data_IF_004665473331
#
_entry.id   IF_004665473331
#
_cell.length_a   1.000
_cell.length_b   1.000
_cell.length_c   1.000
_cell.angle_alpha   90.00
_cell.angle_beta   90.00
_cell.angle_gamma   90.00
#
_symmetry.space_group_name_H-M   'P 1'
#
loop_
_entity.id
_entity.type
_entity.pdbx_description
1 polymer ?
2 polymer ?
3 water ?
#
# COMPACT_ATOMS: atom_id res chain seq x y z
N UNK A 1 -13.18 -10.92 19.84
CA UNK A 1 -12.23 -11.17 18.74
C UNK A 1 -12.50 -12.57 18.32
N UNK A 2 -11.79 -12.97 17.29
CA UNK A 2 -11.81 -14.29 16.73
C UNK A 2 -11.19 -14.14 15.37
N UNK A 3 -10.09 -14.86 15.25
CA UNK A 3 -9.28 -14.94 14.06
C UNK A 3 -10.03 -15.34 12.74
N UNK A 4 -9.40 -14.96 11.63
CA UNK A 4 -9.89 -15.28 10.31
C UNK A 4 -8.60 -15.43 9.47
N UNK A 5 -8.24 -16.69 9.29
CA UNK A 5 -7.06 -17.08 8.55
C UNK A 5 -7.40 -17.37 7.10
N UNK A 6 -7.15 -16.39 6.23
CA UNK A 6 -7.45 -16.59 4.81
C UNK A 6 -6.39 -17.54 4.27
N UNK A 7 -6.72 -18.82 4.40
CA UNK A 7 -5.87 -19.96 3.99
C UNK A 7 -4.79 -19.77 2.91
N UNK A 8 -4.98 -18.82 1.99
CA UNK A 8 -3.95 -18.60 0.93
C UNK A 8 -3.75 -17.08 0.65
N UNK A 9 -2.53 -16.52 0.77
CA UNK A 9 -2.38 -15.10 0.54
C UNK A 9 -2.19 -14.50 -0.85
N UNK A 10 -1.75 -15.28 -1.85
CA UNK A 10 -1.55 -14.75 -3.24
C UNK A 10 -1.96 -15.73 -4.34
N UNK A 11 -3.05 -15.43 -5.02
CA UNK A 11 -3.54 -16.33 -6.09
C UNK A 11 -3.03 -15.84 -7.43
N UNK A 12 -1.96 -16.47 -7.96
CA UNK A 12 -1.37 -16.10 -9.25
C UNK A 12 -2.08 -16.96 -10.24
N UNK A 13 -3.17 -16.41 -10.75
CA UNK A 13 -3.96 -17.14 -11.70
C UNK A 13 -4.01 -16.47 -13.08
N UNK A 14 -3.80 -17.29 -14.12
CA UNK A 14 -3.91 -16.80 -15.49
C UNK A 14 -5.44 -16.63 -15.65
N UNK A 15 -5.94 -15.80 -16.57
CA UNK A 15 -7.43 -15.63 -16.69
C UNK A 15 -8.17 -16.87 -17.19
N UNK A 16 -9.40 -17.06 -16.71
CA UNK A 16 -10.23 -18.19 -17.09
C UNK A 16 -9.91 -19.47 -16.35
N UNK A 17 -10.19 -19.50 -15.05
CA UNK A 17 -9.97 -20.68 -14.18
C UNK A 17 -10.89 -20.49 -13.00
N UNK A 18 -10.89 -21.50 -12.13
CA UNK A 18 -11.65 -21.51 -10.86
C UNK A 18 -10.83 -20.67 -9.80
N UNK A 19 -11.41 -20.33 -8.66
CA UNK A 19 -10.65 -19.56 -7.68
C UNK A 19 -11.07 -19.86 -6.27
N UNK A 20 -10.51 -20.94 -5.71
CA UNK A 20 -10.78 -21.29 -4.34
C UNK A 20 -9.89 -20.35 -3.50
N UNK A 21 -10.42 -19.82 -2.41
CA UNK A 21 -9.65 -18.91 -1.53
C UNK A 21 -10.37 -19.01 -0.24
N UNK A 22 -9.96 -20.01 0.55
CA UNK A 22 -10.60 -20.35 1.82
C UNK A 22 -10.40 -19.42 3.03
N UNK A 23 -11.41 -19.32 3.88
CA UNK A 23 -11.36 -18.50 5.07
C UNK A 23 -11.96 -19.21 6.32
N UNK A 24 -11.12 -19.49 7.33
CA UNK A 24 -11.56 -20.18 8.57
C UNK A 24 -11.57 -19.24 9.80
N UNK A 25 -12.73 -19.03 10.42
CA UNK A 25 -12.81 -18.15 11.59
C UNK A 25 -12.26 -18.91 12.80
N UNK A 26 -12.41 -18.34 13.99
CA UNK A 26 -11.96 -19.04 15.16
C UNK A 26 -13.09 -19.80 15.84
N UNK A 27 -14.27 -19.21 15.90
CA UNK A 27 -15.36 -19.90 16.62
C UNK A 27 -16.57 -20.19 15.77
N UNK A 28 -17.66 -20.57 16.42
CA UNK A 28 -18.88 -20.77 15.68
C UNK A 28 -19.30 -19.34 15.23
N UNK A 29 -19.88 -19.22 14.03
CA UNK A 29 -20.37 -17.91 13.53
C UNK A 29 -21.91 -17.94 13.56
N UNK A 30 -22.42 -19.04 14.07
CA UNK A 30 -23.85 -19.25 14.20
C UNK A 30 -24.36 -18.44 15.38
N UNK A 31 -25.12 -17.37 15.12
CA UNK A 31 -25.64 -16.60 16.23
C UNK A 31 -26.71 -17.45 16.85
N UNK A 32 -27.18 -17.07 18.03
CA UNK A 32 -28.26 -17.83 18.69
C UNK A 32 -29.60 -17.45 17.99
N UNK A 33 -29.51 -17.00 16.75
CA UNK A 33 -30.70 -16.61 16.05
C UNK A 33 -30.96 -17.67 15.01
N UNK A 34 -29.91 -18.42 14.68
CA UNK A 34 -30.03 -19.46 13.69
C UNK A 34 -29.09 -19.31 12.50
N UNK A 35 -28.95 -18.11 11.92
CA UNK A 35 -28.05 -17.95 10.77
C UNK A 35 -26.64 -17.52 11.09
N UNK A 36 -25.70 -18.15 10.41
CA UNK A 36 -24.28 -17.83 10.54
C UNK A 36 -23.97 -16.50 9.80
N UNK A 37 -22.76 -15.93 9.99
CA UNK A 37 -22.41 -14.64 9.37
C UNK A 37 -21.02 -14.40 8.72
N UNK A 38 -20.50 -15.39 7.99
CA UNK A 38 -19.28 -15.20 7.22
C UNK A 38 -19.82 -14.28 6.03
N UNK A 39 -19.00 -13.43 5.41
CA UNK A 39 -19.49 -12.55 4.32
C UNK A 39 -18.31 -12.25 3.41
N UNK A 40 -18.50 -11.96 2.12
CA UNK A 40 -17.34 -11.67 1.26
C UNK A 40 -17.33 -10.29 0.69
N UNK A 41 -16.13 -9.81 0.39
CA UNK A 41 -15.90 -8.49 -0.14
C UNK A 41 -14.71 -8.55 -1.12
N UNK A 42 -14.72 -7.63 -2.07
CA UNK A 42 -13.65 -7.54 -3.06
C UNK A 42 -13.26 -6.09 -3.00
N UNK A 43 -11.95 -5.82 -2.88
CA UNK A 43 -11.44 -4.44 -2.84
C UNK A 43 -10.63 -4.10 -4.06
N UNK A 44 -11.18 -3.22 -4.89
CA UNK A 44 -10.52 -2.82 -6.13
C UNK A 44 -9.62 -1.62 -5.88
N UNK A 45 -8.35 -1.83 -6.18
CA UNK A 45 -7.29 -0.84 -6.03
C UNK A 45 -7.85 0.55 -6.17
N UNK A 46 -7.75 1.30 -5.07
CA UNK A 46 -8.19 2.68 -5.05
C UNK A 46 -9.61 2.93 -4.61
N UNK A 47 -10.38 1.87 -4.38
CA UNK A 47 -11.76 2.11 -4.02
C UNK A 47 -12.22 1.39 -2.73
N UNK A 48 -13.18 1.99 -2.01
CA UNK A 48 -13.74 1.38 -0.82
C UNK A 48 -14.31 0.09 -1.32
N UNK A 49 -13.73 -1.04 -0.88
CA UNK A 49 -14.10 -2.42 -1.22
C UNK A 49 -15.58 -2.63 -1.18
N UNK A 50 -16.01 -3.85 -1.53
CA UNK A 50 -17.43 -4.12 -1.63
C UNK A 50 -17.98 -5.52 -1.37
N UNK A 51 -19.25 -5.53 -1.00
CA UNK A 51 -20.00 -6.73 -0.68
C UNK A 51 -20.25 -7.79 -1.77
N UNK A 52 -19.58 -8.93 -1.61
CA UNK A 52 -19.74 -10.05 -2.52
C UNK A 52 -20.91 -10.80 -1.99
N UNK A 53 -20.79 -12.11 -1.84
CA UNK A 53 -21.86 -12.88 -1.21
C UNK A 53 -22.00 -12.39 0.25
N UNK A 54 -23.23 -12.22 0.72
CA UNK A 54 -23.49 -11.83 2.12
C UNK A 54 -24.02 -13.14 2.74
N UNK A 55 -24.23 -13.16 4.06
CA UNK A 55 -24.68 -14.37 4.78
C UNK A 55 -24.25 -15.71 4.18
N UNK A 56 -22.94 -15.90 4.04
CA UNK A 56 -22.25 -17.11 3.55
C UNK A 56 -22.49 -17.65 2.17
N UNK A 57 -23.76 -17.99 1.92
CA UNK A 57 -24.26 -18.52 0.64
C UNK A 57 -24.83 -17.41 -0.24
N UNK A 58 -25.83 -16.73 0.31
CA UNK A 58 -26.54 -15.64 -0.34
C UNK A 58 -25.75 -14.63 -1.27
N UNK A 59 -26.08 -14.60 -2.57
CA UNK A 59 -25.47 -13.71 -3.59
C UNK A 59 -26.05 -12.27 -3.59
N UNK A 60 -25.22 -11.24 -3.76
CA UNK A 60 -25.65 -9.83 -3.68
C UNK A 60 -26.25 -9.23 -4.98
N UNK A 61 -26.63 -7.94 -4.92
CA UNK A 61 -27.21 -7.24 -6.08
C UNK A 61 -26.23 -6.61 -7.12
N UNK A 62 -26.36 -7.07 -8.37
CA UNK A 62 -25.53 -6.59 -9.45
C UNK A 62 -24.27 -7.39 -9.29
N UNK A 63 -24.43 -8.66 -8.94
CA UNK A 63 -23.27 -9.50 -8.65
C UNK A 63 -23.17 -10.85 -9.31
N UNK A 64 -22.28 -10.97 -10.30
CA UNK A 64 -22.01 -12.18 -11.08
C UNK A 64 -22.33 -13.56 -10.59
N UNK A 65 -22.70 -14.28 -11.60
CA UNK A 65 -23.13 -15.66 -11.52
C UNK A 65 -21.90 -16.50 -11.17
N UNK A 66 -20.77 -16.02 -11.61
CA UNK A 66 -19.54 -16.75 -11.41
C UNK A 66 -18.95 -16.82 -9.98
N UNK A 67 -19.75 -16.59 -8.93
CA UNK A 67 -19.26 -16.62 -7.53
C UNK A 67 -20.01 -17.67 -6.65
N UNK A 68 -19.27 -18.60 -6.06
CA UNK A 68 -19.89 -19.60 -5.21
C UNK A 68 -19.52 -19.27 -3.78
N UNK A 69 -20.44 -19.49 -2.83
CA UNK A 69 -20.15 -19.22 -1.42
C UNK A 69 -20.71 -20.27 -0.49
N UNK A 70 -19.88 -21.13 0.07
CA UNK A 70 -20.42 -22.18 0.94
C UNK A 70 -19.52 -22.72 2.05
N UNK A 71 -20.12 -23.02 3.19
CA UNK A 71 -19.33 -23.58 4.26
C UNK A 71 -20.08 -24.10 5.47
N UNK A 72 -19.31 -24.40 6.51
CA UNK A 72 -19.82 -24.87 7.79
C UNK A 72 -18.72 -25.29 8.79
N UNK A 73 -18.74 -24.63 9.95
CA UNK A 73 -17.78 -24.90 11.00
C UNK A 73 -16.61 -23.93 10.97
N UNK A 74 -15.43 -24.49 10.81
CA UNK A 74 -14.22 -23.69 10.72
C UNK A 74 -13.72 -23.97 9.29
N UNK A 75 -14.51 -23.51 8.31
CA UNK A 75 -14.19 -23.75 6.91
C UNK A 75 -15.27 -23.06 6.08
N UNK A 76 -14.84 -22.12 5.25
CA UNK A 76 -15.75 -21.34 4.41
C UNK A 76 -15.08 -21.00 3.10
N UNK A 77 -15.70 -21.32 1.98
CA UNK A 77 -15.04 -20.99 0.75
C UNK A 77 -15.78 -20.10 -0.21
N UNK A 78 -15.02 -19.41 -1.04
CA UNK A 78 -15.52 -18.53 -2.06
C UNK A 78 -14.89 -19.08 -3.34
N UNK A 79 -15.74 -19.31 -4.35
CA UNK A 79 -15.29 -19.88 -5.62
C UNK A 79 -15.77 -19.12 -6.85
N UNK A 80 -14.88 -18.38 -7.51
CA UNK A 80 -15.22 -17.63 -8.73
C UNK A 80 -14.88 -18.62 -9.87
N UNK A 81 -15.86 -19.06 -10.70
CA UNK A 81 -15.53 -20.07 -11.76
C UNK A 81 -14.85 -19.58 -13.04
N UNK A 82 -15.27 -18.43 -13.57
CA UNK A 82 -14.60 -17.90 -14.74
C UNK A 82 -14.07 -16.50 -14.40
N UNK A 83 -12.94 -16.51 -13.70
CA UNK A 83 -12.27 -15.27 -13.31
C UNK A 83 -12.08 -14.48 -14.59
N UNK A 84 -12.33 -13.18 -14.52
CA UNK A 84 -12.20 -12.36 -15.71
C UNK A 84 -11.98 -10.88 -15.44
N UNK A 85 -10.71 -10.50 -15.54
CA UNK A 85 -10.21 -9.15 -15.39
C UNK A 85 -10.77 -8.25 -14.31
N UNK A 86 -12.06 -7.94 -14.34
CA UNK A 86 -12.65 -7.05 -13.36
C UNK A 86 -12.67 -7.59 -11.91
N UNK A 87 -12.31 -8.87 -11.74
CA UNK A 87 -12.31 -9.57 -10.46
C UNK A 87 -10.97 -9.60 -9.73
N UNK A 88 -9.99 -8.92 -10.29
CA UNK A 88 -8.66 -8.89 -9.72
C UNK A 88 -8.49 -7.87 -8.58
N UNK A 89 -8.09 -8.38 -7.43
CA UNK A 89 -7.87 -7.53 -6.26
C UNK A 89 -7.71 -8.39 -5.02
N UNK A 90 -8.19 -7.91 -3.89
CA UNK A 90 -8.11 -8.69 -2.66
C UNK A 90 -9.50 -9.06 -2.24
N UNK A 91 -9.61 -10.07 -1.38
CA UNK A 91 -10.93 -10.53 -0.91
C UNK A 91 -11.11 -10.77 0.62
N UNK A 92 -11.47 -9.74 1.34
CA UNK A 92 -11.67 -9.90 2.74
C UNK A 92 -12.90 -10.72 3.12
N UNK A 93 -12.67 -11.78 3.86
CA UNK A 93 -13.78 -12.60 4.32
C UNK A 93 -14.12 -11.91 5.64
N UNK A 94 -15.31 -12.09 6.22
CA UNK A 94 -15.61 -11.37 7.47
C UNK A 94 -16.43 -12.18 8.46
N UNK A 95 -16.74 -11.58 9.60
CA UNK A 95 -17.45 -12.27 10.68
C UNK A 95 -18.33 -11.23 11.30
N UNK A 96 -19.46 -11.65 11.88
CA UNK A 96 -20.36 -10.71 12.52
C UNK A 96 -21.31 -11.27 13.58
N UNK A 97 -20.98 -12.42 14.14
CA UNK A 97 -21.82 -13.04 15.18
C UNK A 97 -21.29 -12.66 16.55
N UNK A 98 -20.05 -12.18 16.57
CA UNK A 98 -19.41 -11.82 17.79
C UNK A 98 -18.80 -10.44 17.68
N UNK A 99 -19.05 -9.66 18.72
CA UNK A 99 -18.46 -8.35 18.81
C UNK A 99 -17.01 -8.68 19.24
N UNK A 100 -16.04 -8.06 18.59
CA UNK A 100 -16.13 -7.09 17.50
C UNK A 100 -16.08 -7.79 16.15
N UNK A 101 -16.21 -7.02 15.08
CA UNK A 101 -16.26 -7.56 13.71
C UNK A 101 -14.91 -7.71 13.00
N UNK A 102 -14.26 -8.81 13.32
CA UNK A 102 -12.97 -9.14 12.75
C UNK A 102 -13.05 -9.22 11.20
N UNK A 103 -11.97 -8.85 10.48
CA UNK A 103 -11.86 -8.88 8.98
C UNK A 103 -10.65 -9.74 8.67
N UNK A 104 -10.74 -10.67 7.74
CA UNK A 104 -9.57 -11.51 7.44
C UNK A 104 -8.38 -10.78 6.82
N UNK A 105 -7.26 -11.49 6.68
CA UNK A 105 -6.07 -10.85 6.12
C UNK A 105 -6.18 -10.26 4.71
N UNK A 106 -6.94 -10.96 3.88
CA UNK A 106 -7.10 -10.54 2.50
C UNK A 106 -6.21 -11.26 1.50
N UNK A 107 -6.74 -12.33 0.88
CA UNK A 107 -6.02 -13.06 -0.20
C UNK A 107 -6.07 -12.15 -1.45
N UNK A 108 -5.07 -12.20 -2.31
CA UNK A 108 -5.12 -11.42 -3.54
C UNK A 108 -5.10 -12.29 -4.81
N UNK A 109 -5.51 -11.67 -5.90
CA UNK A 109 -5.58 -12.33 -7.19
C UNK A 109 -4.68 -11.61 -8.19
N UNK A 110 -3.52 -12.17 -8.48
CA UNK A 110 -2.68 -11.52 -9.47
C UNK A 110 -2.42 -12.38 -10.73
N UNK A 111 -2.06 -11.69 -11.83
CA UNK A 111 -1.81 -12.34 -13.11
C UNK A 111 -0.74 -13.38 -12.99
N UNK A 112 -0.97 -14.52 -13.62
CA UNK A 112 0.00 -15.61 -13.54
C UNK A 112 1.21 -15.34 -14.39
N UNK A 113 2.32 -15.91 -13.98
CA UNK A 113 3.57 -15.75 -14.67
C UNK A 113 4.48 -16.90 -14.27
N UNK A 114 5.55 -17.03 -15.02
CA UNK A 114 6.53 -18.03 -14.76
C UNK A 114 7.62 -17.16 -14.21
N UNK A 115 8.42 -17.75 -13.32
CA UNK A 115 9.50 -17.06 -12.67
C UNK A 115 10.27 -16.16 -13.61
N UNK A 116 10.98 -15.19 -13.02
CA UNK A 116 11.81 -14.22 -13.73
C UNK A 116 12.83 -13.50 -12.82
N UNK A 117 14.05 -14.07 -12.79
CA UNK A 117 15.23 -13.59 -12.05
C UNK A 117 15.34 -12.07 -12.00
N UNK A 118 15.48 -11.50 -10.80
CA UNK A 118 15.56 -10.08 -10.60
C UNK A 118 16.87 -9.45 -11.00
N UNK A 119 16.79 -8.26 -11.54
CA UNK A 119 17.98 -7.57 -11.94
C UNK A 119 18.40 -6.50 -10.92
N UNK A 120 19.54 -6.72 -10.26
CA UNK A 120 19.98 -5.69 -9.30
C UNK A 120 21.05 -4.75 -9.88
N UNK A 121 20.96 -3.51 -9.41
CA UNK A 121 21.82 -2.43 -9.81
C UNK A 121 21.96 -1.57 -8.53
N UNK A 122 23.20 -1.38 -8.10
CA UNK A 122 23.51 -0.56 -6.95
C UNK A 122 23.92 0.76 -7.59
N UNK A 123 23.62 1.87 -6.93
CA UNK A 123 24.12 3.15 -7.40
C UNK A 123 24.67 3.65 -6.07
N UNK A 124 25.83 4.31 -6.08
CA UNK A 124 26.54 4.88 -4.90
C UNK A 124 25.83 6.17 -4.45
N UNK A 125 26.54 7.11 -3.76
CA UNK A 125 25.89 8.37 -3.33
C UNK A 125 26.25 9.60 -4.24
N UNK A 126 25.39 10.61 -4.30
CA UNK A 126 25.69 11.78 -5.13
C UNK A 126 26.41 12.83 -4.25
N UNK A 127 27.45 13.49 -4.80
CA UNK A 127 28.19 14.50 -4.05
C UNK A 127 27.31 15.56 -3.39
N UNK A 128 26.23 16.01 -4.04
CA UNK A 128 25.38 17.01 -3.38
C UNK A 128 24.67 16.40 -2.17
N UNK A 129 24.28 15.13 -2.21
CA UNK A 129 23.65 14.58 -1.00
C UNK A 129 24.81 14.58 -0.03
N UNK A 130 25.95 14.12 -0.56
CA UNK A 130 27.21 14.08 0.19
C UNK A 130 27.41 15.44 0.86
N UNK A 131 27.08 16.49 0.12
CA UNK A 131 27.25 17.85 0.58
C UNK A 131 26.34 18.26 1.74
N UNK A 132 25.12 17.74 1.82
CA UNK A 132 24.23 18.14 2.94
C UNK A 132 24.53 17.35 4.22
N UNK A 133 25.62 16.60 4.22
CA UNK A 133 25.97 15.83 5.39
C UNK A 133 25.16 14.54 5.45
N UNK A 134 24.38 14.26 4.40
CA UNK A 134 23.61 13.03 4.36
C UNK A 134 24.28 12.12 3.34
N UNK A 135 23.84 10.87 3.27
CA UNK A 135 24.39 9.92 2.29
C UNK A 135 23.56 8.65 2.18
N UNK A 136 22.93 8.46 1.04
CA UNK A 136 22.11 7.28 0.84
C UNK A 136 22.72 6.35 -0.14
N UNK A 137 22.24 5.13 -0.15
CA UNK A 137 22.72 4.17 -1.13
C UNK A 137 21.45 3.46 -1.51
N UNK A 138 21.30 3.11 -2.77
CA UNK A 138 20.08 2.46 -3.18
C UNK A 138 20.38 1.35 -4.15
N UNK A 139 19.86 0.16 -3.87
CA UNK A 139 20.09 -0.89 -4.81
C UNK A 139 18.72 -1.31 -5.24
N UNK A 140 18.52 -1.08 -6.53
CA UNK A 140 17.31 -1.36 -7.26
C UNK A 140 17.30 -2.84 -7.65
N UNK A 141 16.18 -3.50 -7.40
CA UNK A 141 16.01 -4.89 -7.77
C UNK A 141 14.82 -4.93 -8.80
N UNK A 142 15.05 -4.37 -9.99
CA UNK A 142 14.00 -4.24 -11.04
C UNK A 142 13.29 -5.42 -11.78
N UNK A 143 12.15 -5.07 -12.41
CA UNK A 143 11.25 -5.91 -13.26
C UNK A 143 11.49 -7.43 -13.13
N UNK A 144 10.79 -8.08 -12.20
CA UNK A 144 10.96 -9.53 -11.93
C UNK A 144 9.71 -10.28 -11.36
N UNK A 145 9.86 -11.58 -11.04
CA UNK A 145 8.75 -12.42 -10.54
C UNK A 145 9.36 -13.72 -9.98
N UNK A 146 8.79 -14.30 -8.92
CA UNK A 146 7.60 -13.88 -8.16
C UNK A 146 8.05 -12.85 -7.13
N UNK A 147 7.05 -12.25 -6.47
CA UNK A 147 7.22 -11.18 -5.49
C UNK A 147 8.23 -11.43 -4.37
N UNK A 148 7.86 -12.26 -3.41
CA UNK A 148 8.71 -12.62 -2.29
C UNK A 148 10.16 -12.41 -2.65
N UNK A 149 10.79 -11.50 -1.93
CA UNK A 149 12.17 -11.22 -2.20
C UNK A 149 12.72 -10.42 -1.05
N UNK A 150 13.70 -10.98 -0.32
CA UNK A 150 14.31 -10.22 0.78
C UNK A 150 15.65 -9.66 0.31
N UNK A 151 16.08 -8.59 0.93
CA UNK A 151 17.32 -7.99 0.52
C UNK A 151 18.14 -7.45 1.70
N UNK A 152 19.19 -8.19 2.07
CA UNK A 152 20.05 -7.84 3.21
C UNK A 152 21.24 -7.00 2.79
N UNK A 153 21.57 -5.95 3.57
CA UNK A 153 22.70 -5.04 3.29
C UNK A 153 23.93 -5.29 4.21
N UNK A 154 24.69 -6.33 3.90
CA UNK A 154 25.84 -6.60 4.70
C UNK A 154 26.82 -5.57 4.22
N UNK A 155 26.74 -4.39 4.83
CA UNK A 155 27.72 -3.33 4.53
C UNK A 155 29.01 -3.98 4.99
N UNK A 156 29.98 -4.01 4.09
CA UNK A 156 31.25 -4.68 4.37
C UNK A 156 31.14 -6.05 5.06
N UNK A 157 30.08 -6.78 4.73
CA UNK A 157 29.90 -8.13 5.26
C UNK A 157 29.31 -8.45 6.62
N UNK A 158 30.01 -8.09 7.71
CA UNK A 158 29.49 -8.46 9.03
C UNK A 158 28.17 -7.87 9.44
N UNK A 159 28.16 -6.60 9.83
CA UNK A 159 26.93 -5.92 10.23
C UNK A 159 25.75 -6.01 9.18
N UNK A 160 24.58 -6.41 9.68
CA UNK A 160 23.33 -6.54 8.90
C UNK A 160 22.57 -5.21 9.17
N UNK A 161 22.90 -4.10 8.49
CA UNK A 161 22.18 -2.89 8.87
C UNK A 161 20.64 -2.98 8.82
N UNK A 162 19.97 -1.93 9.31
CA UNK A 162 18.54 -1.93 9.35
C UNK A 162 18.00 -0.53 9.54
N UNK A 163 18.42 0.32 8.62
CA UNK A 163 17.92 1.68 8.59
C UNK A 163 17.48 1.67 7.14
N UNK A 164 16.44 0.87 6.86
CA UNK A 164 15.98 0.65 5.50
C UNK A 164 14.55 1.02 5.14
N UNK A 165 14.40 1.60 3.96
CA UNK A 165 13.09 1.97 3.44
C UNK A 165 12.87 1.12 2.20
N UNK A 166 11.83 0.31 2.21
CA UNK A 166 11.56 -0.53 1.06
C UNK A 166 10.34 -0.05 0.35
N UNK A 167 10.48 0.21 -0.94
CA UNK A 167 9.36 0.66 -1.75
C UNK A 167 9.04 -0.44 -2.76
N UNK A 168 7.84 -1.02 -2.72
CA UNK A 168 7.52 -2.04 -3.74
C UNK A 168 6.86 -1.44 -4.96
N UNK A 169 6.07 -2.25 -5.65
CA UNK A 169 5.36 -1.83 -6.86
C UNK A 169 4.15 -2.74 -7.06
N UNK A 170 3.01 -2.14 -7.44
CA UNK A 170 1.79 -2.89 -7.73
C UNK A 170 2.23 -3.54 -9.07
N UNK A 171 1.90 -4.82 -9.25
CA UNK A 171 2.25 -5.64 -10.44
C UNK A 171 2.23 -4.93 -11.80
N UNK A 172 3.14 -5.28 -12.72
CA UNK A 172 3.12 -4.60 -14.04
C UNK A 172 2.07 -4.98 -15.09
N UNK A 173 1.44 -3.95 -15.62
CA UNK A 173 0.42 -4.07 -16.66
C UNK A 173 0.91 -5.00 -17.73
N UNK A 174 1.82 -4.52 -18.58
CA UNK A 174 2.33 -5.34 -19.68
C UNK A 174 3.68 -6.03 -19.39
N UNK A 175 3.64 -6.97 -18.45
CA UNK A 175 4.84 -7.67 -18.02
C UNK A 175 4.41 -8.69 -17.04
N UNK A 176 3.65 -8.15 -16.08
CA UNK A 176 3.12 -8.88 -14.94
C UNK A 176 4.26 -9.26 -14.01
N UNK A 177 5.32 -8.41 -14.03
CA UNK A 177 6.49 -8.55 -13.14
C UNK A 177 6.37 -7.37 -12.18
N UNK A 178 7.20 -7.41 -11.15
CA UNK A 178 7.26 -6.37 -10.12
C UNK A 178 8.66 -5.73 -10.20
N UNK A 179 8.93 -4.69 -9.38
CA UNK A 179 10.24 -4.00 -9.37
C UNK A 179 10.46 -3.29 -8.01
N UNK A 180 11.65 -3.34 -7.39
CA UNK A 180 11.79 -2.65 -6.08
C UNK A 180 13.01 -1.83 -5.77
N UNK A 181 12.85 -0.88 -4.81
CA UNK A 181 13.96 -0.04 -4.34
C UNK A 181 14.23 -0.30 -2.87
N UNK A 182 15.50 -0.11 -2.48
CA UNK A 182 15.97 -0.31 -1.10
C UNK A 182 17.03 0.80 -0.85
N UNK A 183 16.72 1.62 0.15
CA UNK A 183 17.52 2.79 0.51
C UNK A 183 18.07 2.71 1.93
N UNK A 184 19.25 2.10 2.05
CA UNK A 184 19.93 1.99 3.34
C UNK A 184 20.39 3.44 3.60
N UNK A 185 19.97 3.99 4.73
CA UNK A 185 20.31 5.40 5.01
C UNK A 185 21.35 5.73 6.08
N UNK A 186 22.45 6.32 5.61
CA UNK A 186 23.56 6.64 6.49
C UNK A 186 23.78 8.08 6.91
N UNK A 187 24.53 8.18 8.01
CA UNK A 187 24.97 9.45 8.61
C UNK A 187 26.18 9.69 7.70
N UNK A 188 26.19 10.79 6.91
CA UNK A 188 27.30 11.07 5.97
C UNK A 188 28.59 10.40 6.42
N UNK A 189 29.00 10.82 7.60
CA UNK A 189 30.19 10.31 8.23
C UNK A 189 30.15 8.77 8.23
N UNK A 190 29.07 8.18 8.77
CA UNK A 190 28.88 6.73 8.81
C UNK A 190 29.29 6.14 7.46
N UNK A 191 28.87 6.85 6.42
CA UNK A 191 29.18 6.41 5.08
C UNK A 191 30.70 6.48 4.93
N UNK A 192 31.27 7.68 5.09
CA UNK A 192 32.74 7.85 4.96
C UNK A 192 33.55 7.14 6.06
N UNK A 193 32.89 6.21 6.72
CA UNK A 193 33.50 5.41 7.74
C UNK A 193 33.66 3.93 7.29
N UNK A 194 33.45 3.64 5.99
CA UNK A 194 33.58 2.26 5.44
C UNK A 194 34.01 2.22 3.95
N UNK A 195 34.54 1.08 3.49
CA UNK A 195 35.07 0.97 2.09
C UNK A 195 34.27 0.38 0.93
N UNK A 196 33.36 -0.55 1.24
CA UNK A 196 32.52 -1.22 0.21
C UNK A 196 31.27 -1.88 0.79
N UNK A 197 30.09 -1.53 0.28
CA UNK A 197 28.91 -2.19 0.81
C UNK A 197 28.32 -3.17 -0.24
N UNK A 198 27.45 -4.05 0.23
CA UNK A 198 26.88 -5.02 -0.65
C UNK A 198 25.44 -5.19 -0.33
N UNK A 199 24.68 -5.30 -1.41
CA UNK A 199 23.25 -5.49 -1.37
C UNK A 199 23.03 -6.96 -1.76
N UNK A 200 22.31 -7.68 -0.89
CA UNK A 200 22.08 -9.09 -1.11
C UNK A 200 20.60 -9.40 -1.27
N UNK A 201 20.28 -9.92 -2.44
CA UNK A 201 18.92 -10.27 -2.71
C UNK A 201 18.85 -11.77 -2.96
N UNK A 202 17.90 -12.40 -2.26
CA UNK A 202 17.62 -13.84 -2.30
C UNK A 202 16.18 -14.06 -2.89
N UNK A 203 16.10 -14.55 -4.12
CA UNK A 203 14.79 -14.74 -4.81
C UNK A 203 14.78 -16.04 -5.64
N UNK A 204 14.17 -17.09 -5.09
CA UNK A 204 14.18 -18.44 -5.71
C UNK A 204 14.09 -18.56 -7.24
N UNK A 205 15.24 -18.28 -7.84
CA UNK A 205 15.48 -18.31 -9.26
C UNK A 205 16.93 -18.73 -9.25
N UNK A 206 17.67 -18.10 -8.33
CA UNK A 206 19.09 -18.34 -8.14
C UNK A 206 19.37 -19.34 -7.06
N UNK A 207 20.54 -19.93 -7.13
CA UNK A 207 20.99 -20.83 -6.07
C UNK A 207 21.76 -19.81 -5.23
N UNK A 208 22.76 -19.27 -5.90
CA UNK A 208 23.72 -18.30 -5.38
C UNK A 208 23.22 -16.87 -5.42
N UNK A 209 22.60 -16.39 -4.31
CA UNK A 209 22.04 -15.04 -4.14
C UNK A 209 22.75 -13.87 -4.83
N UNK A 210 21.96 -13.19 -5.66
CA UNK A 210 22.43 -12.05 -6.43
C UNK A 210 22.85 -10.86 -5.58
N UNK A 211 24.15 -10.72 -5.55
CA UNK A 211 24.83 -9.74 -4.74
C UNK A 211 25.56 -8.70 -5.57
N UNK A 212 25.38 -7.44 -5.22
CA UNK A 212 26.12 -6.41 -5.91
C UNK A 212 26.86 -5.59 -4.85
N UNK A 213 28.02 -5.05 -5.24
CA UNK A 213 28.86 -4.29 -4.31
C UNK A 213 29.18 -2.90 -4.82
N UNK A 214 29.69 -2.07 -3.89
CA UNK A 214 30.09 -0.69 -4.14
C UNK A 214 31.27 -0.26 -3.23
N UNK A 215 32.36 0.07 -3.91
CA UNK A 215 33.61 0.48 -3.30
C UNK A 215 33.77 1.97 -2.96
N UNK A 216 33.49 2.33 -1.71
CA UNK A 216 33.65 3.71 -1.30
C UNK A 216 35.08 4.16 -1.60
N UNK A 217 36.03 3.20 -1.52
CA UNK A 217 37.49 3.46 -1.68
C UNK A 217 38.22 3.81 -3.00
N UNK A 218 38.58 2.81 -3.78
CA UNK A 218 39.33 2.99 -5.01
C UNK A 218 38.58 3.88 -6.01
N UNK A 219 37.74 4.79 -5.53
CA UNK A 219 36.96 5.59 -6.43
C UNK A 219 36.64 7.02 -5.99
N UNK B 1 -28.84 2.93 -5.08
CA UNK B 1 -29.76 4.10 -4.98
C UNK B 1 -29.27 4.94 -3.82
N UNK B 2 -28.91 4.21 -2.77
CA UNK B 2 -28.39 4.78 -1.53
C UNK B 2 -26.94 5.20 -1.72
N UNK B 3 -26.58 6.29 -1.06
CA UNK B 3 -25.23 6.78 -1.17
C UNK B 3 -24.73 7.19 0.21
N UNK B 4 -23.42 7.15 0.37
CA UNK B 4 -22.78 7.54 1.61
C UNK B 4 -21.60 8.31 1.08
N UNK B 5 -21.59 9.62 1.32
CA UNK B 5 -20.51 10.46 0.83
C UNK B 5 -19.78 10.92 2.05
N UNK B 6 -18.47 11.06 1.92
CA UNK B 6 -17.65 11.50 3.04
C UNK B 6 -16.94 12.79 2.70
N UNK B 7 -16.54 13.49 3.75
CA UNK B 7 -15.81 14.73 3.62
C UNK B 7 -14.46 14.40 3.01
N UNK B 8 -13.73 15.43 2.61
CA UNK B 8 -12.44 15.19 1.99
C UNK B 8 -11.19 15.12 2.87
N UNK B 9 -10.33 14.20 2.48
CA UNK B 9 -9.07 13.95 3.17
C UNK B 9 -8.38 15.17 3.81
N UNK B 10 -7.94 15.03 5.06
CA UNK B 10 -7.28 16.14 5.73
C UNK B 10 -5.88 15.88 6.23
N UNK B 11 -5.20 16.99 6.54
CA UNK B 11 -3.84 16.99 7.10
C UNK B 11 -3.95 17.70 8.45
N UNK B 12 -3.77 16.95 9.52
CA UNK B 12 -3.89 17.52 10.84
C UNK B 12 -2.61 17.43 11.70
N UNK B 13 -2.46 18.43 12.54
CA UNK B 13 -1.31 18.52 13.42
C UNK B 13 -1.68 17.60 14.58
N UNK B 14 -0.69 17.13 15.37
CA UNK B 14 -0.96 16.25 16.51
C UNK B 14 -1.76 16.99 17.58
N UNK B 15 -2.48 16.22 18.42
CA UNK B 15 -3.31 16.81 19.45
C UNK B 15 -4.64 17.08 18.83
N UNK B 16 -4.68 18.07 17.96
CA UNK B 16 -5.92 18.44 17.26
C UNK B 16 -6.66 17.23 16.72
N UNK B 17 -7.99 17.36 16.68
CA UNK B 17 -8.88 16.31 16.25
C UNK B 17 -9.69 16.67 14.99
N UNK B 18 -10.17 15.64 14.27
CA UNK B 18 -10.96 15.83 13.04
C UNK B 18 -12.37 15.36 13.27
N UNK B 19 -13.22 15.82 12.36
CA UNK B 19 -14.64 15.53 12.29
C UNK B 19 -14.89 14.97 10.88
N UNK B 20 -15.05 13.66 10.77
CA UNK B 20 -15.30 13.04 9.48
C UNK B 20 -16.81 12.95 9.40
N UNK B 21 -17.41 13.11 8.24
CA UNK B 21 -18.88 13.01 8.19
C UNK B 21 -19.26 12.00 7.15
N UNK B 22 -20.48 11.54 7.24
CA UNK B 22 -20.94 10.53 6.32
C UNK B 22 -22.44 10.65 5.98
N UNK B 23 -22.69 11.51 4.99
CA UNK B 23 -24.03 11.81 4.44
C UNK B 23 -24.58 10.61 3.62
N UNK B 24 -25.83 10.21 3.95
CA UNK B 24 -26.51 9.08 3.33
C UNK B 24 -27.78 9.48 2.54
N UNK B 25 -27.78 9.20 1.24
CA UNK B 25 -28.92 9.53 0.37
C UNK B 25 -29.60 8.29 -0.18
N UNK B 26 -30.93 8.25 -0.10
CA UNK B 26 -31.65 7.10 -0.63
C UNK B 26 -32.41 6.13 0.27
N UNK B 27 -32.89 6.58 1.45
CA UNK B 27 -33.65 5.72 2.40
C UNK B 27 -33.95 6.44 3.70
N UNK B 28 -34.42 5.68 4.67
CA UNK B 28 -34.68 6.19 6.00
C UNK B 28 -33.34 5.98 6.77
N UNK B 29 -32.97 6.95 7.58
CA UNK B 29 -31.72 6.91 8.37
C UNK B 29 -31.85 5.89 9.48
N UNK B 30 -32.67 6.28 10.43
CA UNK B 30 -32.95 5.55 11.63
C UNK B 30 -33.25 4.06 11.55
N UNK B 31 -32.40 3.27 10.92
CA UNK B 31 -32.58 1.84 10.98
C UNK B 31 -31.32 1.06 10.72
N UNK B 32 -30.36 1.66 10.07
CA UNK B 32 -29.19 0.87 9.82
C UNK B 32 -27.98 1.31 10.63
N UNK B 33 -27.20 0.34 11.09
CA UNK B 33 -25.99 0.65 11.83
C UNK B 33 -25.01 1.45 10.94
N UNK B 34 -24.58 2.61 11.42
CA UNK B 34 -23.60 3.42 10.72
C UNK B 34 -22.23 2.89 11.18
N UNK B 35 -21.64 2.05 10.37
CA UNK B 35 -20.35 1.43 10.66
C UNK B 35 -19.21 2.30 10.15
N UNK B 36 -18.00 2.16 10.74
CA UNK B 36 -16.81 2.93 10.34
C UNK B 36 -15.65 1.94 10.44
N UNK B 37 -14.71 1.99 9.51
CA UNK B 37 -13.63 1.01 9.49
C UNK B 37 -12.30 1.69 9.30
N UNK B 38 -11.21 1.05 9.74
CA UNK B 38 -9.88 1.67 9.60
C UNK B 38 -9.04 0.90 8.62
N UNK B 39 -8.56 1.63 7.63
CA UNK B 39 -7.77 1.03 6.60
C UNK B 39 -6.45 1.70 6.74
N UNK B 40 -5.46 0.95 7.27
CA UNK B 40 -4.11 1.47 7.47
C UNK B 40 -3.31 0.62 6.57
N UNK B 41 -2.37 1.23 5.83
CA UNK B 41 -1.63 0.36 4.96
C UNK B 41 -0.89 -0.63 5.85
N UNK B 42 -1.05 -1.91 5.56
CA UNK B 42 -0.32 -2.90 6.31
C UNK B 42 -1.18 -3.66 7.25
N UNK B 43 -1.93 -2.94 8.06
CA UNK B 43 -2.78 -3.57 9.06
C UNK B 43 -4.03 -4.24 8.49
N UNK B 44 -4.70 -3.58 7.54
CA UNK B 44 -5.89 -4.14 6.96
C UNK B 44 -7.08 -3.41 7.52
N UNK B 45 -8.13 -4.13 7.83
CA UNK B 45 -9.32 -3.51 8.33
C UNK B 45 -9.68 -3.78 9.80
N UNK B 46 -9.78 -2.67 10.51
CA UNK B 46 -10.07 -2.63 11.91
C UNK B 46 -11.46 -2.05 12.06
N UNK B 47 -12.48 -2.88 12.25
CA UNK B 47 -13.80 -2.30 12.47
C UNK B 47 -13.62 -1.41 13.66
N UNK B 48 -14.04 -0.17 13.56
CA UNK B 48 -13.89 0.76 14.67
C UNK B 48 -15.06 0.75 15.62
N UNK B 49 -16.28 0.94 15.09
CA UNK B 49 -17.46 1.01 15.95
C UNK B 49 -18.81 1.36 15.33
N UNK B 50 -19.89 0.82 15.90
CA UNK B 50 -21.26 0.98 15.43
C UNK B 50 -21.99 2.12 16.08
N UNK B 51 -23.18 2.38 15.55
CA UNK B 51 -24.12 3.40 16.04
C UNK B 51 -25.33 3.51 15.09
N UNK B 52 -26.56 3.32 15.56
CA UNK B 52 -27.72 3.47 14.68
C UNK B 52 -28.29 4.89 14.89
N UNK B 53 -28.57 5.63 13.78
CA UNK B 53 -29.11 6.98 13.97
C UNK B 53 -30.55 6.87 14.40
N UNK B 54 -31.01 7.89 15.11
CA UNK B 54 -32.39 7.90 15.57
C UNK B 54 -32.53 7.50 17.03
N UNK B 55 -32.09 6.29 17.37
CA UNK B 55 -32.17 5.84 18.75
C UNK B 55 -31.05 6.52 19.52
N UNK B 56 -29.99 6.84 18.80
CA UNK B 56 -28.83 7.47 19.35
C UNK B 56 -27.92 6.41 19.90
N UNK B 57 -28.33 5.15 19.76
CA UNK B 57 -27.59 4.00 20.33
C UNK B 57 -26.20 3.98 19.82
N UNK B 58 -25.30 3.30 20.53
CA UNK B 58 -23.89 3.20 20.14
C UNK B 58 -23.27 1.85 20.40
N UNK B 59 -22.02 1.73 20.01
CA UNK B 59 -21.31 0.49 20.15
C UNK B 59 -19.84 0.81 19.70
N UNK B 60 -18.87 0.48 20.55
CA UNK B 60 -17.45 0.74 20.23
C UNK B 60 -16.61 -0.50 20.44
N UNK B 61 -15.46 -0.48 19.79
CA UNK B 61 -14.51 -1.56 19.95
C UNK B 61 -13.86 -1.09 21.23
N UNK B 62 -13.72 -1.98 22.22
CA UNK B 62 -13.04 -1.61 23.48
C UNK B 62 -11.86 -0.65 23.13
N UNK B 63 -11.04 -1.17 22.24
CA UNK B 63 -9.89 -0.42 21.77
C UNK B 63 -10.21 1.07 21.55
N UNK B 64 -11.29 1.39 20.81
CA UNK B 64 -11.63 2.78 20.51
C UNK B 64 -12.44 3.57 21.46
N UNK B 65 -13.00 2.96 22.49
CA UNK B 65 -13.84 3.75 23.39
C UNK B 65 -12.99 4.80 24.16
N UNK B 66 -13.27 6.08 23.93
CA UNK B 66 -12.50 7.14 24.55
C UNK B 66 -11.75 7.92 23.47
N UNK B 67 -11.49 7.34 22.29
CA UNK B 67 -10.79 8.03 21.17
C UNK B 67 -11.76 8.47 20.11
N UNK B 68 -12.87 7.76 20.00
CA UNK B 68 -13.87 8.05 18.98
C UNK B 68 -15.20 8.46 19.57
N UNK B 69 -15.95 9.26 18.84
CA UNK B 69 -17.30 9.65 19.29
C UNK B 69 -18.22 9.49 18.06
N UNK B 70 -19.45 9.08 18.25
CA UNK B 70 -20.34 8.92 17.11
C UNK B 70 -21.62 9.68 17.38
N UNK B 71 -22.01 10.55 16.49
CA UNK B 71 -23.25 11.29 16.62
C UNK B 71 -23.88 11.28 15.22
N UNK B 72 -25.18 11.52 15.15
CA UNK B 72 -25.90 11.56 13.88
C UNK B 72 -27.03 12.60 13.97
N UNK B 73 -27.13 13.47 12.97
CA UNK B 73 -28.19 14.48 12.94
C UNK B 73 -29.28 14.02 11.97
N UNK B 74 -30.22 13.22 12.47
CA UNK B 74 -31.35 12.65 11.70
C UNK B 74 -31.98 13.52 10.60
N UNK B 75 -32.06 14.83 10.87
CA UNK B 75 -32.62 15.80 9.95
C UNK B 75 -31.50 16.47 9.18
N UNK B 76 -30.59 15.68 8.66
CA UNK B 76 -29.46 16.21 7.90
C UNK B 76 -28.75 14.98 7.36
N UNK B 77 -29.18 13.86 7.90
CA UNK B 77 -28.73 12.57 7.49
C UNK B 77 -27.24 12.34 7.34
N UNK B 78 -26.48 13.02 8.24
CA UNK B 78 -25.02 12.92 8.33
C UNK B 78 -24.69 12.01 9.50
N UNK B 79 -23.55 11.37 9.43
CA UNK B 79 -23.08 10.50 10.51
C UNK B 79 -21.81 11.15 11.05
N UNK B 80 -21.34 10.74 12.22
CA UNK B 80 -20.17 11.39 12.78
C UNK B 80 -19.11 10.56 13.44
N UNK B 81 -17.85 10.93 13.18
CA UNK B 81 -16.72 10.29 13.83
C UNK B 81 -15.72 11.40 14.25
N UNK B 82 -15.48 11.50 15.54
CA UNK B 82 -14.55 12.49 16.05
C UNK B 82 -13.47 11.71 16.70
N UNK B 83 -12.27 11.84 16.18
CA UNK B 83 -11.10 11.19 16.75
C UNK B 83 -10.39 12.31 17.48
N UNK B 84 -10.45 12.33 18.81
CA UNK B 84 -9.76 13.38 19.53
C UNK B 84 -8.31 12.94 19.71
N UNK B 85 -7.48 13.81 20.29
CA UNK B 85 -6.05 13.55 20.59
C UNK B 85 -5.32 12.71 19.58
N UNK B 86 -5.29 13.26 18.37
CA UNK B 86 -4.69 12.67 17.19
C UNK B 86 -3.26 12.23 17.30
N UNK B 87 -2.83 11.37 16.39
CA UNK B 87 -1.44 10.93 16.44
C UNK B 87 -0.91 10.12 15.24
N UNK B 88 0.39 9.91 15.20
CA UNK B 88 1.06 9.19 14.11
C UNK B 88 0.46 7.85 13.76
N UNK B 89 -0.35 7.27 14.63
CA UNK B 89 -0.89 5.97 14.29
C UNK B 89 -2.35 6.01 13.83
N UNK B 90 -2.89 7.21 13.78
CA UNK B 90 -4.22 7.34 13.28
C UNK B 90 -4.14 7.70 11.79
N UNK B 91 -2.95 8.11 11.33
CA UNK B 91 -2.75 8.43 9.90
C UNK B 91 -3.21 7.27 9.01
N UNK B 92 -4.45 7.32 8.54
CA UNK B 92 -4.99 6.26 7.66
C UNK B 92 -6.29 6.67 6.93
N UNK B 93 -6.86 5.75 6.17
CA UNK B 93 -8.08 6.05 5.43
C UNK B 93 -9.19 5.44 6.19
N UNK B 94 -10.26 6.20 6.37
CA UNK B 94 -11.41 5.77 7.13
C UNK B 94 -12.72 5.68 6.34
N UNK B 95 -13.45 4.56 6.47
CA UNK B 95 -14.73 4.45 5.75
C UNK B 95 -15.94 4.37 6.67
N UNK B 96 -17.04 4.97 6.25
CA UNK B 96 -18.25 4.84 7.03
C UNK B 96 -18.99 3.74 6.27
N UNK B 97 -20.09 3.23 6.81
CA UNK B 97 -20.79 2.15 6.16
C UNK B 97 -22.20 1.79 6.67
N UNK B 98 -23.03 1.30 5.75
CA UNK B 98 -24.39 0.87 6.05
C UNK B 98 -24.16 -0.60 6.00
N UNK B 99 -24.48 -1.27 7.09
CA UNK B 99 -24.29 -2.71 7.12
C UNK B 99 -25.25 -3.32 8.08
N UNK B 100 -25.75 -4.51 7.76
CA UNK B 100 -26.62 -5.21 8.73
C UNK B 100 -26.19 -6.64 8.98
N UNK B 101 -26.66 -7.54 8.11
CA UNK B 101 -26.35 -8.96 8.16
C UNK B 101 -25.34 -9.02 7.05
N UNK B 102 -24.67 -7.89 6.92
CA UNK B 102 -23.71 -7.68 5.86
C UNK B 102 -23.23 -6.22 6.03
N UNK B 103 -22.20 -5.83 5.28
CA UNK B 103 -21.76 -4.43 5.27
C UNK B 103 -22.21 -3.91 3.92
N UNK B 104 -23.51 -3.67 3.93
CA UNK B 104 -24.26 -3.23 2.79
C UNK B 104 -23.61 -2.35 1.80
N UNK B 105 -23.42 -1.07 2.11
CA UNK B 105 -22.84 -0.12 1.13
C UNK B 105 -21.77 0.72 1.81
N UNK B 106 -20.60 0.87 1.17
CA UNK B 106 -19.50 1.60 1.76
C UNK B 106 -19.23 2.96 1.18
N UNK B 107 -19.00 3.90 2.09
CA UNK B 107 -18.68 5.28 1.76
C UNK B 107 -17.42 5.33 0.97
N UNK B 108 -17.06 6.48 0.41
CA UNK B 108 -15.87 6.58 -0.42
C UNK B 108 -14.52 6.56 0.30
N UNK B 109 -14.30 7.45 1.24
CA UNK B 109 -13.04 7.40 1.91
C UNK B 109 -12.49 8.76 2.20
N UNK B 110 -12.24 8.95 3.49
CA UNK B 110 -11.64 10.15 3.98
C UNK B 110 -10.23 9.71 4.40
N UNK B 111 -9.24 10.49 3.99
CA UNK B 111 -7.88 10.21 4.42
C UNK B 111 -7.58 11.21 5.52
N UNK B 112 -6.84 10.73 6.52
CA UNK B 112 -6.44 11.54 7.66
C UNK B 112 -4.98 11.21 7.93
N UNK B 113 -4.15 12.22 7.72
CA UNK B 113 -2.73 12.13 7.87
C UNK B 113 -2.26 13.06 8.95
N UNK B 114 -1.60 12.46 9.91
CA UNK B 114 -1.08 13.17 11.06
C UNK B 114 0.35 13.37 10.82
N UNK B 115 0.77 14.62 10.89
CA UNK B 115 2.17 14.96 10.69
C UNK B 115 2.45 16.36 11.15
N UNK B 116 3.61 16.49 11.79
CA UNK B 116 4.11 17.77 12.34
C UNK B 116 4.40 18.74 11.22
N UNK B 117 4.98 18.17 10.14
CA UNK B 117 5.41 18.88 8.95
C UNK B 117 4.74 20.18 8.52
N UNK B 118 5.57 20.99 7.87
CA UNK B 118 5.28 22.30 7.28
C UNK B 118 5.77 22.13 5.86
N UNK B 119 5.04 22.63 4.88
CA UNK B 119 5.43 22.44 3.48
C UNK B 119 6.85 22.65 3.11
N UNK B 120 7.37 21.70 2.36
CA UNK B 120 8.74 21.81 1.95
C UNK B 120 9.07 21.01 0.71
N UNK B 121 9.95 21.59 -0.10
CA UNK B 121 10.39 21.02 -1.36
C UNK B 121 11.51 19.98 -1.44
N UNK B 122 11.25 18.89 -2.19
CA UNK B 122 12.05 17.72 -2.49
C UNK B 122 13.47 18.03 -2.75
N UNK B 123 14.33 17.58 -1.86
CA UNK B 123 15.75 17.77 -2.09
C UNK B 123 16.05 16.58 -3.01
N UNK B 124 16.37 16.90 -4.27
CA UNK B 124 16.61 15.94 -5.38
C UNK B 124 18.01 15.32 -5.57
N UNK B 125 18.24 14.09 -5.13
CA UNK B 125 19.59 13.49 -5.27
C UNK B 125 19.56 12.44 -6.34
N UNK B 126 20.32 12.68 -7.42
CA UNK B 126 20.52 11.91 -8.65
C UNK B 126 21.38 10.67 -8.60
N UNK B 127 20.72 9.54 -8.59
CA UNK B 127 21.39 8.27 -8.56
C UNK B 127 22.07 7.89 -9.88
N UNK B 128 23.39 8.05 -9.94
CA UNK B 128 24.23 7.68 -11.11
C UNK B 128 25.45 6.76 -10.80
N UNK B 129 25.48 5.53 -11.35
CA UNK B 129 26.63 4.66 -11.07
C UNK B 129 27.99 5.38 -11.01
N UNK B 130 28.72 5.10 -9.94
CA UNK B 130 30.02 5.71 -9.72
C UNK B 130 31.16 4.96 -10.41
N UNK B 131 32.30 4.91 -9.73
CA UNK B 131 33.47 4.28 -10.34
C UNK B 131 33.53 2.81 -10.76
N UNK B 132 33.52 2.70 -12.09
CA UNK B 132 33.62 1.45 -12.81
C UNK B 132 33.05 0.18 -12.28
N UNK B 133 31.75 0.18 -12.05
CA UNK B 133 31.12 -1.04 -11.61
C UNK B 133 30.38 -1.62 -12.83
N UNK B 134 29.08 -1.35 -12.84
CA UNK B 134 28.07 -1.76 -13.81
C UNK B 134 28.45 -1.70 -15.32
N UNK B 135 28.44 -2.85 -15.98
CA UNK B 135 28.83 -2.88 -17.37
C UNK B 135 27.93 -3.63 -18.34
N UNK B 136 27.86 -3.10 -19.58
CA UNK B 136 27.12 -3.73 -20.66
C UNK B 136 25.87 -3.07 -21.25
N UNK B 137 24.83 -3.91 -21.39
CA UNK B 137 23.51 -3.58 -21.94
C UNK B 137 22.91 -2.24 -21.52
N UNK B 138 21.94 -2.27 -20.61
CA UNK B 138 21.31 -1.01 -20.16
C UNK B 138 21.98 -0.29 -18.99
N UNK B 139 22.34 0.94 -19.21
CA UNK B 139 22.86 1.67 -18.10
C UNK B 139 21.58 2.07 -17.41
N UNK B 140 21.35 1.56 -16.21
CA UNK B 140 20.16 1.94 -15.46
C UNK B 140 20.53 3.19 -14.69
N UNK B 141 19.54 4.05 -14.46
CA UNK B 141 19.79 5.27 -13.73
C UNK B 141 18.67 5.56 -12.76
N UNK B 142 18.80 6.69 -12.06
CA UNK B 142 17.79 7.08 -11.10
C UNK B 142 17.94 8.49 -10.59
N UNK B 143 16.90 8.90 -9.91
CA UNK B 143 16.74 10.21 -9.30
C UNK B 143 15.98 9.92 -8.06
N UNK B 144 16.63 10.16 -6.94
CA UNK B 144 16.02 9.92 -5.65
C UNK B 144 15.45 11.24 -5.21
N UNK B 145 14.47 11.17 -4.31
CA UNK B 145 13.83 12.34 -3.75
C UNK B 145 13.83 12.03 -2.27
N UNK B 146 14.54 12.90 -1.55
CA UNK B 146 14.72 12.75 -0.12
C UNK B 146 13.97 13.84 0.60
N UNK B 147 12.97 13.45 1.36
CA UNK B 147 12.17 14.36 2.15
C UNK B 147 11.46 15.51 1.48
N UNK B 148 10.22 15.74 1.91
CA UNK B 148 9.31 16.81 1.45
C UNK B 148 7.94 16.45 1.98
N UNK B 149 6.97 17.28 1.67
CA UNK B 149 5.62 17.05 2.15
C UNK B 149 4.81 18.04 1.35
N UNK B 150 3.60 17.69 0.96
CA UNK B 150 2.80 16.48 1.10
C UNK B 150 2.86 15.78 -0.23
N UNK B 151 2.16 14.67 -0.37
CA UNK B 151 2.24 13.86 -1.58
C UNK B 151 2.37 14.41 -3.02
N UNK B 152 2.17 15.70 -3.15
CA UNK B 152 2.24 16.33 -4.43
C UNK B 152 3.63 16.19 -5.06
N UNK B 153 4.00 14.98 -5.49
CA UNK B 153 5.29 14.78 -6.19
C UNK B 153 5.00 14.07 -7.47
N UNK B 154 5.60 14.59 -8.55
CA UNK B 154 5.38 14.06 -9.88
C UNK B 154 6.62 14.15 -10.68
N UNK B 155 7.02 13.03 -11.21
CA UNK B 155 8.24 13.08 -11.95
C UNK B 155 8.18 12.93 -13.45
N UNK B 156 8.72 13.90 -14.16
CA UNK B 156 8.78 13.78 -15.61
C UNK B 156 10.26 13.44 -15.70
N UNK B 157 10.46 12.18 -16.03
CA UNK B 157 11.77 11.60 -16.16
C UNK B 157 11.89 11.20 -17.60
N UNK B 158 11.14 11.87 -18.49
CA UNK B 158 11.09 11.54 -19.96
C UNK B 158 12.52 11.16 -20.28
N UNK B 159 12.68 10.02 -20.90
CA UNK B 159 13.97 9.47 -21.16
C UNK B 159 15.13 10.41 -21.49
N UNK B 160 16.31 9.84 -21.56
CA UNK B 160 17.50 10.59 -21.92
C UNK B 160 17.64 10.54 -23.41
N UNK B 161 17.17 9.42 -24.00
CA UNK B 161 17.20 9.22 -25.47
C UNK B 161 16.55 7.95 -26.06
N UNK B 162 17.26 6.84 -25.84
CA UNK B 162 16.81 5.54 -26.32
C UNK B 162 16.54 4.65 -25.07
N UNK B 163 15.32 4.69 -24.50
CA UNK B 163 14.98 3.97 -23.22
C UNK B 163 13.40 3.95 -22.94
N UNK B 164 12.90 3.09 -22.02
CA UNK B 164 11.45 3.00 -21.70
C UNK B 164 11.05 2.48 -20.30
N UNK B 165 11.58 1.33 -19.89
CA UNK B 165 11.28 0.81 -18.55
C UNK B 165 11.50 1.92 -17.49
N UNK B 166 10.41 2.61 -17.16
CA UNK B 166 10.45 3.65 -16.16
C UNK B 166 9.70 3.21 -14.93
N UNK B 167 10.40 3.13 -13.81
CA UNK B 167 9.68 2.76 -12.62
C UNK B 167 9.62 3.95 -11.68
N UNK B 168 8.44 4.13 -11.10
CA UNK B 168 8.20 5.20 -10.12
C UNK B 168 7.88 4.39 -8.86
N UNK B 169 8.81 4.33 -7.91
CA UNK B 169 8.53 3.55 -6.68
C UNK B 169 7.67 4.39 -5.75
N UNK B 170 6.86 3.75 -4.90
CA UNK B 170 5.97 4.42 -3.95
C UNK B 170 6.67 5.29 -2.95
N UNK B 171 5.85 5.98 -2.18
CA UNK B 171 6.37 6.88 -1.18
C UNK B 171 6.21 6.36 0.24
N UNK B 172 7.33 6.34 0.95
CA UNK B 172 7.33 5.93 2.34
C UNK B 172 6.92 7.19 3.09
N UNK B 173 6.39 7.01 4.31
CA UNK B 173 5.85 8.10 5.13
C UNK B 173 6.73 8.48 6.38
N UNK B 174 7.96 7.96 6.41
CA UNK B 174 8.94 8.16 7.52
C UNK B 174 9.33 9.56 8.11
N UNK B 175 9.17 9.63 9.45
CA UNK B 175 9.50 10.83 10.22
C UNK B 175 8.71 12.04 9.78
N UNK B 176 7.50 11.77 9.33
CA UNK B 176 6.58 12.80 8.90
C UNK B 176 6.87 13.44 7.56
N UNK B 177 7.94 12.97 6.90
CA UNK B 177 8.43 13.47 5.61
C UNK B 177 8.46 12.36 4.55
N UNK B 178 8.54 12.78 3.29
CA UNK B 178 8.42 11.84 2.20
C UNK B 178 9.63 11.57 1.39
N UNK B 179 9.82 10.30 1.08
CA UNK B 179 11.00 10.00 0.38
C UNK B 179 10.81 8.84 -0.55
N UNK B 180 10.96 9.11 -1.86
CA UNK B 180 10.78 8.13 -2.97
C UNK B 180 11.73 8.41 -4.10
N UNK B 181 11.87 7.44 -4.99
CA UNK B 181 12.77 7.55 -6.14
C UNK B 181 11.96 7.53 -7.43
N UNK B 182 12.71 7.30 -8.52
CA UNK B 182 12.30 7.13 -9.92
C UNK B 182 13.45 6.25 -10.44
N UNK B 183 13.27 5.51 -11.54
CA UNK B 183 14.38 4.68 -12.05
C UNK B 183 14.22 4.33 -13.52
N UNK B 184 15.31 4.44 -14.30
CA UNK B 184 15.25 4.15 -15.73
C UNK B 184 16.23 3.20 -16.41
N UNK B 185 15.69 2.61 -17.47
CA UNK B 185 16.36 1.61 -18.29
C UNK B 185 16.86 2.09 -19.69
N UNK B 186 17.99 2.79 -19.71
CA UNK B 186 18.65 3.33 -20.91
C UNK B 186 19.85 2.47 -21.37
N UNK B 187 19.83 1.91 -22.59
CA UNK B 187 20.94 1.07 -23.12
C UNK B 187 22.25 1.81 -23.51
N UNK B 188 23.36 1.30 -22.99
CA UNK B 188 24.71 1.82 -23.21
C UNK B 188 24.92 2.83 -24.34
N UNK B 189 24.84 2.37 -25.58
CA UNK B 189 25.03 3.29 -26.71
C UNK B 189 24.43 4.72 -26.48
N UNK B 190 23.12 4.80 -26.24
CA UNK B 190 22.44 6.08 -26.04
C UNK B 190 22.91 7.02 -24.86
N UNK B 191 23.69 6.48 -23.92
CA UNK B 191 24.15 7.28 -22.77
C UNK B 191 25.67 7.20 -22.64
N UNK B 192 26.36 8.35 -22.48
CA UNK B 192 25.96 9.77 -22.41
C UNK B 192 25.98 10.56 -23.76
N UNK B 193 25.82 9.83 -24.87
CA UNK B 193 25.78 10.41 -26.23
C UNK B 193 24.81 11.60 -26.28
N UNK B 194 23.74 11.45 -25.52
CA UNK B 194 22.74 12.47 -25.35
C UNK B 194 22.62 12.47 -23.80
N UNK B 195 21.88 13.41 -23.21
CA UNK B 195 21.73 13.41 -21.77
C UNK B 195 20.29 13.18 -21.26
N UNK B 196 20.19 12.33 -20.23
CA UNK B 196 18.92 12.02 -19.58
C UNK B 196 18.79 13.02 -18.43
N UNK B 197 17.56 13.42 -18.14
CA UNK B 197 17.33 14.41 -17.09
C UNK B 197 15.98 14.26 -16.42
N UNK B 198 15.94 14.36 -15.09
CA UNK B 198 14.67 14.27 -14.38
C UNK B 198 14.21 15.62 -14.00
N UNK B 199 12.92 15.68 -13.73
CA UNK B 199 12.30 16.90 -13.34
C UNK B 199 11.39 16.44 -12.25
N UNK B 200 11.62 17.00 -11.08
CA UNK B 200 10.83 16.68 -9.92
C UNK B 200 9.93 17.89 -9.85
N UNK B 201 8.64 17.61 -9.76
CA UNK B 201 7.63 18.65 -9.76
C UNK B 201 6.73 18.52 -8.56
N UNK B 202 6.88 19.47 -7.64
CA UNK B 202 6.12 19.48 -6.41
C UNK B 202 5.22 20.70 -6.35
N UNK B 203 4.09 20.63 -7.06
CA UNK B 203 3.07 21.68 -7.17
C UNK B 203 2.49 22.16 -5.83
N UNK B 204 2.65 21.38 -4.77
CA UNK B 204 2.15 21.83 -3.48
C UNK B 204 2.91 23.12 -3.07
N UNK B 205 4.01 23.38 -3.79
CA UNK B 205 4.81 24.55 -3.53
C UNK B 205 5.15 25.32 -4.80
N UNK B 206 4.65 24.90 -5.95
CA UNK B 206 4.97 25.61 -7.20
C UNK B 206 6.48 25.85 -7.23
N UNK B 207 7.22 24.75 -7.09
CA UNK B 207 8.68 24.73 -7.08
C UNK B 207 8.95 23.51 -7.94
N UNK B 208 9.94 23.58 -8.82
CA UNK B 208 10.22 22.41 -9.67
C UNK B 208 11.71 22.32 -9.97
N UNK B 209 12.22 21.14 -10.31
CA UNK B 209 13.65 21.02 -10.61
C UNK B 209 14.06 20.11 -11.75
N UNK B 210 15.06 20.53 -12.51
CA UNK B 210 15.55 19.70 -13.60
C UNK B 210 17.00 19.40 -13.27
N UNK B 211 17.39 18.12 -13.38
CA UNK B 211 18.76 17.74 -13.10
C UNK B 211 19.28 16.66 -14.07
N UNK B 212 20.35 17.01 -14.80
CA UNK B 212 20.99 16.08 -15.75
C UNK B 212 21.76 15.24 -14.78
N UNK B 213 21.97 14.00 -15.16
CA UNK B 213 22.64 13.10 -14.25
C UNK B 213 24.15 13.17 -14.47
N UNK B 214 24.67 12.35 -15.36
CA UNK B 214 26.10 12.35 -15.61
C UNK B 214 26.32 12.53 -17.07
#
# INVERSE_FOLDING_TARGET
ELVMTQSPLSLPVSLGDQASISCRPSQSLVHSNGNTYLHWYLQKPGQSPKLLIYRVSNRFSGVPDRFSGSGSGTAFTLKISRVEAEDLGVYFCSQGTHVPYTFGGGTKLELKRADAAPTVSIFPPSSEQLTSGGASVVCFLNNFYPKDINVKWKIDGSERQNGVLNSWTDQDSKDSTYSMSSTLTLTKDEYERHNSYTCEATHKTSTSPIVKSFNRNEC
RVQLLESGAELMKPGASVQISCKATGYTFSEYWIEWVKERPGHGLEWIGEILPGSGRTNYREKFKGKATFTADTSSNTAYMQLSSLTSEDSAVYYCTRGYSSMDYWGQGTSVTVSAAKTTPPSVYPLAPGCGDTTGSSVTLGCLVKGYFPESVTVTWNSGSLSSSVHTFPALLQSGLYTMSSSVTVPSSTWPSQTVTCSVAHPASSTTVDKKLE
#
